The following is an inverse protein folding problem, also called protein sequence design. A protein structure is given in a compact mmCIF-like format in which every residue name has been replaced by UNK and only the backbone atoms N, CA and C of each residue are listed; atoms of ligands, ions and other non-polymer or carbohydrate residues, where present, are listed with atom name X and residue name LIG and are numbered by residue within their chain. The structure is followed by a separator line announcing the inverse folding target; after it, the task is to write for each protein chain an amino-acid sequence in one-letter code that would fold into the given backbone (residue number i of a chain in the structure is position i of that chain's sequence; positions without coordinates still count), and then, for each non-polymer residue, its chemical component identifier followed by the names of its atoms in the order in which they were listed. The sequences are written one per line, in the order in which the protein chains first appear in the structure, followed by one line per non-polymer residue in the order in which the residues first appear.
data_IF_791973997267
#
_entry.id   IF_791973997267
#
_cell.length_a   1.000
_cell.length_b   1.000
_cell.length_c   1.000
_cell.angle_alpha   90.00
_cell.angle_beta   90.00
_cell.angle_gamma   90.00
#
_symmetry.space_group_name_H-M   'P 1'
#
loop_
_entity.id
_entity.type
_entity.pdbx_description
1 polymer ?
#
# COMPACT_ATOMS: atom_id res chain seq x y z
N UNK A 1 -3.14 -7.99 -25.51
CA UNK A 1 -2.29 -8.43 -24.63
C UNK A 1 -1.88 -9.68 -24.34
N UNK A 2 -0.56 -9.94 -25.33
CA UNK A 2 0.23 -11.39 -25.34
C UNK A 2 0.71 -11.80 -23.77
N UNK A 3 0.81 -13.09 -23.98
CA UNK A 3 1.97 -13.71 -22.23
C UNK A 3 2.99 -13.07 -21.72
N UNK A 4 3.67 -12.34 -22.21
CA UNK A 4 4.86 -11.17 -22.11
C UNK A 4 4.36 -10.14 -21.16
N UNK A 5 3.69 -9.67 -21.97
CA UNK A 5 2.83 -8.27 -21.42
C UNK A 5 2.15 -8.35 -20.34
N UNK A 6 1.30 -9.51 -20.34
CA UNK A 6 0.72 -9.66 -18.48
C UNK A 6 1.34 -10.01 -17.87
N UNK A 7 2.94 -10.42 -18.06
CA UNK A 7 3.81 -11.06 -17.21
C UNK A 7 4.22 -9.84 -16.66
N UNK A 8 4.90 -9.29 -17.56
CA UNK A 8 5.39 -7.84 -17.01
C UNK A 8 4.13 -6.83 -16.55
N UNK A 9 3.72 -6.68 -16.65
CA UNK A 9 2.25 -5.87 -16.17
C UNK A 9 2.20 -6.64 -14.33
N UNK A 10 1.80 -7.58 -14.35
CA UNK A 10 1.70 -8.46 -12.75
C UNK A 10 2.85 -8.05 -12.40
N UNK A 11 4.38 -8.13 -12.68
CA UNK A 11 5.55 -7.70 -11.87
C UNK A 11 5.55 -6.06 -11.53
N UNK A 12 5.12 -5.41 -12.44
CA UNK A 12 4.64 -3.48 -12.16
C UNK A 12 3.66 -3.66 -10.71
N UNK A 13 2.68 -4.30 -11.14
CA UNK A 13 1.75 -4.59 -9.74
C UNK A 13 2.49 -4.78 -8.69
N UNK A 14 2.88 -5.74 -8.85
CA UNK A 14 3.81 -6.31 -7.78
C UNK A 14 4.52 -5.27 -6.90
N UNK A 15 5.33 -4.53 -7.48
CA UNK A 15 6.17 -3.68 -7.38
C UNK A 15 5.84 -2.30 -6.14
N UNK A 16 4.79 -1.95 -6.88
CA UNK A 16 4.19 -0.50 -6.80
C UNK A 16 3.56 -0.89 -5.39
N UNK A 17 3.09 -2.07 -5.73
CA UNK A 17 2.34 -2.63 -3.96
C UNK A 17 3.40 -2.79 -3.11
N UNK A 18 4.64 -3.19 -3.04
CA UNK A 18 5.50 -3.09 -2.40
C UNK A 18 5.88 -1.63 -2.13
N UNK A 19 6.12 -0.95 -2.61
CA UNK A 19 6.64 0.01 -2.64
C UNK A 19 5.61 1.00 -2.03
N UNK A 20 4.10 0.95 -2.72
CA UNK A 20 3.29 1.41 -1.46
C UNK A 20 3.32 1.46 -0.04
N UNK A 21 3.33 -0.02 0.12
CA UNK A 21 3.38 -0.59 1.82
C UNK A 21 4.27 -0.14 2.36
N UNK A 22 5.47 -0.06 1.73
CA UNK A 22 6.63 0.28 2.11
C UNK A 22 6.40 2.20 2.85
N UNK A 23 6.06 2.57 1.91
CA UNK A 23 5.60 3.88 2.03
C UNK A 23 4.96 4.29 3.32
N UNK A 24 3.73 3.31 3.24
CA UNK A 24 2.87 3.40 4.51
C UNK A 24 3.92 3.03 6.04
N UNK A 25 4.67 1.82 6.08
CA UNK A 25 5.16 1.45 7.54
C UNK A 25 6.49 2.93 7.58
N UNK A 26 7.13 3.62 6.43
CA UNK A 26 7.88 5.03 6.63
C UNK A 26 7.13 5.90 7.48
N UNK A 27 5.80 6.04 6.77
CA UNK A 27 5.16 7.28 7.06
C UNK A 27 4.96 6.92 8.65
N UNK A 28 4.49 5.72 9.07
CA UNK A 28 3.77 5.11 10.21
C UNK A 28 4.99 5.52 11.50
N UNK A 29 5.96 4.68 10.91
CA UNK A 29 7.07 5.26 11.89
C UNK A 29 7.47 6.64 12.11
N UNK A 30 7.82 7.74 11.52
CA UNK A 30 7.67 9.27 10.88
C UNK A 30 6.48 9.66 12.01
N UNK A 31 5.45 9.65 11.55
CA UNK A 31 4.10 9.62 12.74
C UNK A 31 4.35 9.52 13.97
N UNK A 32 4.92 8.03 14.68
CA UNK A 32 4.90 7.64 16.01
C UNK A 32 6.00 8.72 16.68
N UNK A 33 7.17 8.69 16.26
CA UNK A 33 8.18 9.24 16.02
C UNK A 33 7.83 10.61 16.73
N UNK A 34 7.07 11.78 15.86
CA UNK A 34 6.46 12.92 15.99
C UNK A 34 5.46 12.85 17.12
N UNK A 35 4.38 11.63 16.81
CA UNK A 35 3.52 11.56 18.33
C UNK A 35 4.63 11.58 19.51
N UNK A 36 5.45 10.64 19.91
CA UNK A 36 6.20 11.04 21.18
C UNK A 36 6.57 12.02 21.51
N UNK A 37 7.41 12.81 20.44
CA UNK A 37 7.95 14.31 20.12
C UNK A 37 6.68 15.36 21.29
N UNK A 38 5.71 15.41 20.33
CA UNK A 38 4.26 16.08 20.65
C UNK A 38 4.27 15.70 21.96
N UNK A 39 3.68 13.92 22.85
CA UNK A 39 3.34 13.93 23.99
C UNK A 39 4.67 14.47 25.30
N UNK A 40 5.50 14.45 24.54
CA UNK A 40 6.74 14.90 25.67
C UNK A 40 6.87 16.36 25.86
N UNK A 41 6.77 16.99 24.65
CA UNK A 41 6.22 18.67 25.21
C UNK A 41 4.96 19.07 25.30
N UNK A 42 4.08 18.19 25.38
CA UNK A 42 3.05 18.63 26.13
C UNK A 42 3.13 18.40 27.01
N UNK A 43 3.75 17.42 28.14
CA UNK A 43 4.08 17.38 29.76
C UNK A 43 4.58 18.67 30.20
N UNK A 44 5.48 19.32 29.68
CA UNK A 44 6.76 20.62 29.72
C UNK A 44 6.00 22.19 29.31
N UNK A 45 4.99 21.79 28.23
CA UNK A 45 4.85 22.97 27.38
C UNK A 45 3.03 23.20 27.69
N UNK A 46 2.67 24.51 28.87
CA UNK A 46 1.12 24.43 28.86
C UNK A 46 0.81 25.97 28.57
N UNK A 47 -0.48 26.10 28.99
CA UNK A 47 -1.07 27.49 27.95
C UNK A 47 -1.57 27.41 26.78
N UNK A 48 -2.58 28.60 26.76
CA UNK A 48 -3.62 28.42 25.48
C UNK A 48 -2.68 28.11 24.07
N UNK A 49 -1.52 29.08 23.80
CA UNK A 49 -0.39 28.66 22.82
C UNK A 49 -0.28 27.10 22.73
N UNK A 50 -0.14 26.66 23.94
CA UNK A 50 0.12 24.99 23.67
C UNK A 50 -1.05 24.14 23.53
N UNK A 51 -2.02 24.57 23.64
CA UNK A 51 -3.60 23.94 23.38
C UNK A 51 -3.60 24.37 22.06
N UNK A 52 -3.57 25.09 21.54
CA UNK A 52 -3.92 25.49 19.88
C UNK A 52 -3.07 24.82 18.69
N UNK A 53 -1.65 24.54 19.49
CA UNK A 53 -0.68 23.79 19.11
C UNK A 53 -0.65 22.34 18.68
N UNK A 54 -1.14 21.74 20.11
CA UNK A 54 -1.15 20.46 20.13
C UNK A 54 -2.82 19.96 19.34
N UNK A 55 -3.80 20.70 19.05
CA UNK A 55 -4.31 20.74 18.60
C UNK A 55 -4.93 20.21 16.94
N UNK A 56 -3.90 21.23 16.58
CA UNK A 56 -3.30 21.26 15.22
C UNK A 56 -2.65 20.27 14.69
N UNK A 57 -1.63 19.41 15.89
CA UNK A 57 -1.27 18.40 15.75
C UNK A 57 -2.32 16.97 15.53
N UNK A 58 -3.38 16.98 16.70
CA UNK A 58 -3.96 16.12 16.40
C UNK A 58 -4.53 15.80 15.44
N UNK A 59 -4.91 16.90 14.47
CA UNK A 59 -5.54 17.30 13.13
C UNK A 59 -4.82 15.99 12.45
N UNK A 60 -3.62 16.76 12.28
CA UNK A 60 -2.68 15.98 11.39
C UNK A 60 -1.97 14.41 11.35
N UNK A 61 -2.30 14.48 12.84
CA UNK A 61 -1.97 13.03 13.36
C UNK A 61 -3.06 11.98 12.58
N UNK A 62 -4.61 12.64 13.15
CA UNK A 62 -5.54 12.34 12.19
C UNK A 62 -5.75 11.99 10.54
N UNK A 63 -5.22 12.73 10.18
CA UNK A 63 -4.95 12.94 8.41
C UNK A 63 -4.35 12.15 8.06
N UNK A 64 -2.88 12.06 9.02
CA UNK A 64 -1.65 11.03 9.03
C UNK A 64 -2.44 9.54 8.97
N UNK A 65 -3.48 9.12 9.87
CA UNK A 65 -4.08 8.19 9.73
C UNK A 65 -5.10 7.81 8.78
N UNK A 66 -5.58 8.29 8.41
CA UNK A 66 -6.69 8.02 6.97
C UNK A 66 -5.45 7.78 6.19
N UNK A 67 -4.63 9.00 5.66
CA UNK A 67 -3.70 8.51 4.61
C UNK A 67 -3.10 7.09 4.71
N UNK A 68 -2.43 6.71 5.57
CA UNK A 68 -1.87 5.47 5.80
C UNK A 68 -3.05 4.17 5.66
N UNK A 69 -4.37 4.33 6.40
CA UNK A 69 -4.89 3.28 5.83
C UNK A 69 -5.49 3.15 4.32
N UNK A 70 -5.65 4.53 3.81
CA UNK A 70 -5.73 4.58 2.10
C UNK A 70 -4.64 3.54 1.39
N UNK A 71 -3.30 4.04 1.86
CA UNK A 71 -1.78 3.75 1.30
C UNK A 71 -1.72 1.94 1.30
N UNK A 72 -2.47 1.49 2.47
CA UNK A 72 -2.33 -0.10 3.12
C UNK A 72 -3.13 -0.64 2.09
N UNK A 73 -4.99 -0.34 1.70
CA UNK A 73 -5.85 -0.51 1.04
C UNK A 73 -5.09 -0.49 -0.64
N UNK A 74 -4.58 0.34 -1.32
CA UNK A 74 -3.87 0.75 -2.18
C UNK A 74 -3.13 -0.42 -2.32
N UNK A 75 -1.96 -0.90 -1.82
CA UNK A 75 -1.00 -2.29 -1.60
C UNK A 75 -1.79 -3.40 -2.35
N UNK A 76 -2.64 -4.01 -0.74
CA UNK A 76 -3.49 -4.80 -0.96
C UNK A 76 -4.35 -4.87 -2.58
N UNK A 77 -4.97 -4.01 -2.79
CA UNK A 77 -5.56 -3.76 -4.19
C UNK A 77 -4.44 -4.53 -4.93
N UNK A 78 -3.21 -3.73 -5.44
CA UNK A 78 -2.16 -4.20 -6.48
C UNK A 78 -1.75 -5.48 -6.12
N UNK A 79 -1.52 -6.10 -5.30
CA UNK A 79 -1.16 -7.55 -5.00
C UNK A 79 -2.36 -8.18 -5.24
N UNK A 80 -3.79 -7.85 -4.73
CA UNK A 80 -4.92 -8.71 -5.63
C UNK A 80 -4.84 -9.13 -6.74
N UNK A 81 -4.72 -7.66 -7.87
CA UNK A 81 -4.72 -7.31 -8.92
C UNK A 81 -3.82 -8.40 -9.64
N UNK A 82 -2.69 -8.27 -9.03
CA UNK A 82 -1.03 -9.14 -9.60
C UNK A 82 -1.84 -10.39 -9.18
N UNK A 83 -2.05 -10.80 -8.66
CA UNK A 83 -2.38 -12.30 -7.87
C UNK A 83 -3.67 -13.26 -9.24
N UNK A 84 -4.58 -12.23 -9.35
CA UNK A 84 -6.02 -12.05 -10.57
C UNK A 84 -5.01 -12.50 -11.89
N UNK A 85 -4.58 -11.70 -12.36
CA UNK A 85 -3.87 -11.70 -13.54
C UNK A 85 -2.70 -12.96 -13.53
N UNK A 86 -1.96 -12.99 -12.43
CA UNK A 86 -1.16 -14.62 -12.68
C UNK A 86 -1.77 -15.72 -12.72
N UNK A 87 -2.87 -15.49 -12.33
CA UNK A 87 -3.86 -17.27 -12.18
C UNK A 87 -4.51 -17.07 -13.85
N UNK A 88 -5.19 -16.31 -14.25
CA UNK A 88 -5.79 -15.96 -15.57
C UNK A 88 -4.58 -16.27 -16.80
N UNK A 89 -3.13 -16.47 -16.39
CA UNK A 89 -2.14 -16.44 -17.77
C UNK A 89 -2.13 -17.94 -17.13
N UNK A 90 -1.96 -18.80 -15.85
CA UNK A 90 -1.59 -19.97 -15.74
C UNK A 90 -2.89 -20.60 -16.25
N UNK A 91 -3.72 -20.24 -16.31
CA UNK A 91 -5.02 -20.68 -16.63
C UNK A 91 -5.93 -20.99 -18.44
N UNK A 92 -5.19 -20.02 -19.08
CA UNK A 92 -4.91 -19.69 -20.00
C UNK A 92 -3.78 -20.46 -20.42
N UNK A 93 -2.90 -20.83 -20.19
CA UNK A 93 -1.90 -21.82 -20.57
C UNK A 93 -1.78 -23.19 -20.45
N UNK A 94 -2.99 -23.65 -19.27
CA UNK A 94 -3.28 -24.93 -19.06
C UNK A 94 -3.85 -25.52 -20.12
N UNK A 95 -5.07 -24.42 -20.58
CA UNK A 95 -6.16 -24.68 -21.53
C UNK A 95 -5.30 -24.84 -22.89
N UNK A 96 -4.23 -23.92 -23.16
CA UNK A 96 -3.76 -24.04 -24.63
C UNK A 96 -3.02 -25.55 -24.48
N UNK A 97 -2.52 -25.97 -23.26
CA UNK A 97 -1.53 -27.64 -23.41
C UNK A 97 -2.57 -28.26 -23.46
N UNK A 98 -3.62 -28.20 -23.07
CA UNK A 98 -5.11 -29.42 -22.86
C UNK A 98 -5.52 -29.31 -24.58
N UNK A 99 -5.50 -28.49 -25.72
CA UNK A 99 -5.88 -28.46 -27.27
C UNK A 99 -4.64 -29.61 -27.84
N UNK A 100 -4.66 -31.17 -27.49
CA UNK A 100 -4.34 -31.67 -28.42
C UNK A 100 -4.14 -31.79 -29.96
N UNK A 101 -3.08 -31.61 -30.93
CA UNK A 101 -3.72 -31.13 -32.42
C UNK A 101 -4.30 -32.76 -32.76
N UNK A 102 -4.90 -32.52 -33.46
CA UNK A 102 -5.94 -33.85 -34.23
C UNK A 102 -4.74 -35.14 -35.17
N UNK A 103 -5.20 -35.98 -34.25
CA UNK A 103 -4.41 -37.12 -35.02
C UNK A 103 -4.17 -37.26 -36.37
N UNK A 104 -3.40 -37.48 -37.29
CA UNK A 104 -3.19 -37.37 -38.49
C UNK A 104 -2.83 -39.08 -38.84
#
# INVERSE_FOLDING_TARGET
MGANELRVYCAELTHASKETTNAADEIEGLRRKLGTQMGDLGRTWTGQAATAYLNVWADIDDECGAMLADLRWIGESLSAAAAAYAHMENNGADAFHAIKPPAV
#
